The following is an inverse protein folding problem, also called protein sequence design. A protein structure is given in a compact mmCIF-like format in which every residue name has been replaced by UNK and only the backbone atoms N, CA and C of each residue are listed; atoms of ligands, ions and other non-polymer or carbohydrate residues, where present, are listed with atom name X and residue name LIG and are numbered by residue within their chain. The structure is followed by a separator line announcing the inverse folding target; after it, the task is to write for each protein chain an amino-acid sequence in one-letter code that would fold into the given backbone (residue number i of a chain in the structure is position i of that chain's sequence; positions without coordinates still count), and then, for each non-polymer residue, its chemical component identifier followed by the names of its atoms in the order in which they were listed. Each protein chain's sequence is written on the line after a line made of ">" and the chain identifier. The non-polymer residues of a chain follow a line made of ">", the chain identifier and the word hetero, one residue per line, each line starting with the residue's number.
data_IF_972025818015
#
_entry.id   IF_972025818015
#
_cell.length_a   1.000
_cell.length_b   1.000
_cell.length_c   1.000
_cell.angle_alpha   90.00
_cell.angle_beta   90.00
_cell.angle_gamma   90.00
#
_symmetry.space_group_name_H-M   'P 1'
#
loop_
_entity.id
_entity.type
_entity.pdbx_description
1 polymer ?
#
# COMPACT_ATOMS: atom_id res chain seq x y z
N UNK A 1 42.52 -22.75 -37.19
CA UNK A 1 43.72 -21.56 -37.25
C UNK A 1 44.31 -21.70 -36.10
N UNK A 2 45.78 -21.18 -35.67
CA UNK A 2 46.31 -21.41 -34.31
C UNK A 2 46.33 -20.81 -33.35
N UNK A 3 46.89 -21.65 -32.08
CA UNK A 3 47.26 -21.62 -30.97
C UNK A 3 47.36 -20.36 -30.81
N UNK A 4 46.92 -19.41 -29.82
CA UNK A 4 47.06 -18.05 -28.66
C UNK A 4 47.97 -19.13 -27.49
N UNK A 5 49.73 -18.44 -27.94
CA UNK A 5 50.51 -18.29 -27.29
C UNK A 5 50.08 -17.52 -25.66
N UNK A 6 50.53 -18.16 -24.66
CA UNK A 6 51.05 -16.79 -23.73
C UNK A 6 52.05 -16.86 -23.45
N UNK A 7 52.37 -15.63 -23.82
CA UNK A 7 53.48 -14.98 -23.10
C UNK A 7 54.52 -15.39 -22.49
N UNK A 8 55.47 -15.60 -22.70
CA UNK A 8 57.06 -16.10 -22.48
C UNK A 8 57.49 -15.16 -21.05
N UNK A 9 56.85 -14.27 -20.69
CA UNK A 9 57.62 -12.97 -19.69
C UNK A 9 57.16 -13.43 -18.17
N UNK A 10 56.59 -14.61 -17.88
CA UNK A 10 56.13 -14.80 -16.55
C UNK A 10 57.87 -15.91 -15.83
N UNK A 11 58.51 -16.35 -16.49
CA UNK A 11 59.27 -16.92 -16.26
C UNK A 11 60.62 -16.45 -15.49
N UNK A 12 60.80 -15.54 -15.56
CA UNK A 12 61.40 -14.72 -15.02
C UNK A 12 61.77 -14.20 -13.45
N UNK A 13 60.36 -14.16 -13.01
CA UNK A 13 60.17 -14.14 -11.52
C UNK A 13 60.83 -15.02 -10.26
N UNK A 14 60.95 -16.37 -10.69
CA UNK A 14 61.61 -17.58 -9.86
C UNK A 14 62.82 -17.50 -9.03
N UNK A 15 63.26 -16.18 -9.61
CA UNK A 15 64.29 -15.83 -8.70
C UNK A 15 64.69 -14.71 -7.95
N UNK A 16 63.77 -14.64 -7.14
CA UNK A 16 63.24 -13.54 -6.11
C UNK A 16 63.65 -14.17 -4.76
N UNK A 17 64.34 -13.80 -3.81
CA UNK A 17 64.76 -14.20 -2.85
C UNK A 17 63.45 -14.21 -1.62
N UNK A 18 63.37 -15.08 -1.03
CA UNK A 18 61.15 -15.34 -0.63
C UNK A 18 60.89 -14.26 0.32
N UNK A 19 62.00 -13.54 1.28
CA UNK A 19 61.61 -12.50 2.08
C UNK A 19 61.10 -11.29 1.42
N UNK A 20 61.64 -10.81 -0.31
CA UNK A 20 61.21 -9.72 -0.40
C UNK A 20 59.85 -10.22 -1.24
N UNK A 21 59.19 -11.19 -1.13
CA UNK A 21 57.92 -12.00 -2.02
C UNK A 21 56.93 -11.19 -0.77
N UNK A 22 57.47 -11.62 0.39
CA UNK A 22 56.23 -11.13 1.11
C UNK A 22 55.54 -9.81 1.82
N UNK A 23 56.74 -8.78 1.35
CA UNK A 23 56.13 -7.32 1.79
C UNK A 23 55.62 -6.84 0.64
N UNK A 24 55.69 -6.95 -0.83
CA UNK A 24 55.24 -6.62 -1.68
C UNK A 24 53.72 -6.42 -1.89
N UNK A 25 53.42 -8.34 -1.57
CA UNK A 25 51.71 -8.83 -1.58
C UNK A 25 51.54 -7.78 -0.50
N UNK A 26 51.81 -7.65 0.66
CA UNK A 26 51.12 -7.19 1.95
C UNK A 26 50.71 -5.45 1.09
N UNK A 27 51.46 -4.90 0.44
CA UNK A 27 51.26 -3.63 0.02
C UNK A 27 50.46 -3.83 -1.30
N UNK A 28 50.39 -4.82 -2.03
CA UNK A 28 49.54 -5.11 -3.02
C UNK A 28 48.20 -5.15 -2.38
N UNK A 29 47.88 -5.87 -1.57
CA UNK A 29 46.73 -6.11 -0.93
C UNK A 29 45.78 -5.04 -0.39
N UNK A 30 46.78 -4.31 0.06
CA UNK A 30 46.20 -2.84 0.94
C UNK A 30 46.21 -1.51 0.02
N UNK A 31 46.58 -1.72 -1.14
CA UNK A 31 46.43 -0.27 -2.25
C UNK A 31 45.24 -0.63 -2.89
N UNK A 32 44.59 -2.22 -2.81
CA UNK A 32 43.40 -2.86 -3.57
C UNK A 32 42.32 -2.44 -2.90
N UNK A 33 42.17 -2.54 -1.51
CA UNK A 33 41.01 -2.82 -0.27
C UNK A 33 41.15 -0.93 -0.47
N UNK A 34 42.47 -0.12 -0.30
CA UNK A 34 41.85 1.18 -0.25
C UNK A 34 41.51 1.74 -0.98
N UNK A 35 41.28 1.30 -2.35
CA UNK A 35 40.75 1.82 -3.79
C UNK A 35 39.28 1.43 -3.91
N UNK A 36 39.02 0.49 -3.96
CA UNK A 36 37.30 -0.12 -3.09
C UNK A 36 36.47 0.34 -2.38
N UNK A 37 37.17 1.16 -1.50
CA UNK A 37 36.28 2.13 -0.61
C UNK A 37 35.82 3.43 -0.54
N UNK A 38 36.93 3.67 -1.86
CA UNK A 38 36.88 5.62 -2.21
C UNK A 38 35.84 5.57 -3.50
N UNK A 39 35.31 4.29 -3.81
CA UNK A 39 33.64 4.12 -4.86
C UNK A 39 32.78 3.96 -4.83
N UNK A 40 32.63 3.86 -2.90
CA UNK A 40 31.38 3.55 -2.19
C UNK A 40 30.22 4.49 -2.69
N UNK A 41 30.17 4.80 -3.95
CA UNK A 41 28.45 5.13 -4.38
C UNK A 41 27.80 4.90 -3.59
N UNK A 42 26.88 5.32 -2.08
CA UNK A 42 25.88 5.20 -1.76
C UNK A 42 24.93 4.69 -2.21
N UNK A 43 24.51 3.69 -3.29
CA UNK A 43 22.92 3.66 -4.32
C UNK A 43 22.25 3.84 -2.97
N UNK A 44 21.61 5.48 -3.42
CA UNK A 44 20.36 5.74 -2.28
C UNK A 44 19.04 5.23 -2.99
N UNK A 45 18.83 3.48 -2.47
CA UNK A 45 17.79 3.14 -2.94
C UNK A 45 16.35 3.88 -2.08
N UNK A 46 16.03 4.08 -3.41
CA UNK A 46 14.24 4.67 -2.72
C UNK A 46 13.28 3.81 -1.96
N UNK A 47 12.90 4.18 -0.87
CA UNK A 47 11.45 3.16 0.29
C UNK A 47 10.74 3.59 -0.01
N UNK A 48 9.91 2.83 -0.71
CA UNK A 48 8.36 3.35 -0.52
C UNK A 48 7.53 2.18 -0.22
N UNK A 49 6.68 2.56 1.19
CA UNK A 49 6.24 2.12 1.98
C UNK A 49 4.52 2.31 1.50
N UNK A 50 4.01 1.35 1.34
CA UNK A 50 2.15 1.57 1.28
C UNK A 50 1.68 0.43 2.47
N UNK A 51 0.88 1.39 3.01
CA UNK A 51 -0.08 0.79 3.72
C UNK A 51 -1.84 1.05 3.79
N UNK A 52 -2.47 -0.04 3.70
CA UNK A 52 -3.89 0.13 3.06
C UNK A 52 -4.66 -0.78 4.31
N UNK A 53 -6.11 -0.41 4.14
CA UNK A 53 -7.15 -1.18 5.06
C UNK A 53 -7.68 -2.04 3.87
N UNK A 54 -7.54 -3.69 4.30
CA UNK A 54 -7.66 -4.64 3.58
C UNK A 54 -9.92 -4.08 3.37
N UNK A 55 -10.26 -3.48 3.96
CA UNK A 55 -11.35 -3.31 4.60
C UNK A 55 -12.07 -1.91 3.78
N UNK A 56 -11.20 -1.17 3.30
CA UNK A 56 -11.25 -0.03 3.02
C UNK A 56 -11.42 0.30 1.24
N UNK A 57 -12.58 0.71 0.72
CA UNK A 57 -13.16 1.06 -0.99
C UNK A 57 -12.16 2.20 -1.47
N UNK A 58 -11.92 2.79 -0.50
CA UNK A 58 -11.02 4.03 -1.14
C UNK A 58 -9.58 3.33 -1.30
N UNK A 59 -9.41 2.63 -0.61
CA UNK A 59 -7.75 1.49 -0.91
C UNK A 59 -8.18 0.60 -1.81
N UNK A 60 -8.75 0.20 -2.05
CA UNK A 60 -8.97 -0.99 -3.60
C UNK A 60 -9.30 -0.05 -4.74
N UNK A 61 -9.90 0.63 -4.51
CA UNK A 61 -10.10 1.90 -6.08
C UNK A 61 -8.65 2.36 -6.16
N UNK A 62 -7.85 3.24 -5.50
CA UNK A 62 -6.43 3.56 -5.82
C UNK A 62 -5.32 2.35 -5.66
N UNK A 63 -5.30 1.27 -5.21
CA UNK A 63 -4.21 0.37 -5.02
C UNK A 63 -4.71 -0.33 -6.80
N UNK A 64 -6.05 -0.80 -7.47
CA UNK A 64 -5.83 -1.44 -8.14
C UNK A 64 -5.45 -0.63 -9.91
N UNK A 65 -5.70 0.59 -9.46
CA UNK A 65 -5.02 1.42 -10.62
C UNK A 65 -3.40 1.77 -10.23
N UNK A 66 -3.10 2.24 -9.18
CA UNK A 66 -1.83 2.40 -8.61
C UNK A 66 -0.54 1.29 -8.59
N UNK A 67 -0.78 0.18 -8.10
CA UNK A 67 -0.47 -0.79 -8.38
C UNK A 67 0.42 -1.34 -9.43
N UNK A 68 -0.25 -1.84 -10.53
CA UNK A 68 -0.13 -1.99 -11.41
C UNK A 68 0.74 -1.08 -12.40
N UNK A 69 0.43 0.43 -12.40
CA UNK A 69 1.20 0.74 -12.85
C UNK A 69 2.20 0.98 -12.91
N UNK A 70 2.74 1.10 -11.47
CA UNK A 70 4.16 1.14 -10.56
C UNK A 70 5.04 -0.65 -10.68
N UNK A 71 4.01 -1.47 -10.92
CA UNK A 71 4.82 -2.42 -10.99
C UNK A 71 5.06 -3.08 -12.88
N UNK A 72 4.19 -2.63 -13.38
CA UNK A 72 4.60 -2.76 -15.06
C UNK A 72 5.59 -1.72 -15.59
N UNK A 73 5.92 -0.64 -14.75
CA UNK A 73 6.94 0.20 -15.41
C UNK A 73 8.08 -0.53 -15.23
N UNK A 74 8.36 -1.61 -14.64
CA UNK A 74 9.70 -2.44 -14.88
C UNK A 74 11.05 -1.45 -14.28
N UNK A 75 10.33 -1.12 -13.38
CA UNK A 75 11.78 -0.31 -12.08
C UNK A 75 12.43 -1.17 -11.56
N UNK A 76 14.39 -1.06 -11.28
CA UNK A 76 14.81 -1.87 -11.13
C UNK A 76 15.04 -1.90 -9.40
N UNK A 77 14.78 -3.25 -9.13
CA UNK A 77 14.89 -3.43 -7.41
C UNK A 77 15.77 -3.24 -6.83
N UNK A 78 17.07 -2.61 -7.71
CA UNK A 78 18.49 -2.41 -6.69
C UNK A 78 18.36 -0.72 -6.07
N UNK A 79 17.10 0.24 -7.30
CA UNK A 79 16.86 1.10 -7.09
C UNK A 79 15.60 1.73 -6.42
N UNK A 80 14.93 0.59 -5.96
CA UNK A 80 13.75 1.03 -5.27
C UNK A 80 12.97 -0.57 -4.77
N UNK A 81 12.81 -0.03 -3.43
CA UNK A 81 12.76 -1.48 -2.78
C UNK A 81 10.91 -0.67 -2.07
N UNK A 82 10.28 -1.53 -2.18
CA UNK A 82 8.74 -1.65 -1.20
C UNK A 82 8.28 -2.46 -0.09
N UNK A 83 7.81 -1.90 0.27
CA UNK A 83 7.11 -2.43 2.15
C UNK A 83 5.52 -2.12 1.18
N UNK A 84 4.83 -3.13 0.97
CA UNK A 84 3.40 -3.45 1.52
C UNK A 84 2.53 -4.35 2.10
N UNK A 85 1.96 -3.55 3.29
CA UNK A 85 1.56 -4.06 4.36
C UNK A 85 0.11 -3.79 4.69
N UNK A 86 -0.49 -4.36 5.09
CA UNK A 86 -1.89 -4.26 5.56
C UNK A 86 -1.86 -3.57 6.50
N UNK A 87 -2.79 -2.48 7.38
CA UNK A 87 -3.64 -2.38 8.51
C UNK A 87 -4.36 -1.79 8.66
N UNK A 88 -5.09 -2.20 9.84
CA UNK A 88 -5.99 -2.40 10.39
C UNK A 88 -6.31 -1.03 11.58
N UNK A 89 -7.08 0.30 11.24
CA UNK A 89 -7.19 0.95 12.90
C UNK A 89 -7.71 -0.08 14.16
N UNK A 90 -7.36 0.60 15.81
CA UNK A 90 -7.98 0.98 16.53
C UNK A 90 -7.34 -0.99 17.13
N UNK A 91 -6.85 -1.76 16.61
CA UNK A 91 -6.87 -3.34 17.17
C UNK A 91 -5.75 -3.58 18.21
N UNK A 92 -5.96 -3.03 19.14
CA UNK A 92 -5.29 -2.78 20.87
C UNK A 92 -5.43 -3.76 22.05
N UNK A 93 -4.19 -4.85 22.28
CA UNK A 93 -3.78 -5.19 21.71
C UNK A 93 -4.63 -6.08 20.50
N UNK A 94 -3.89 -6.29 19.20
CA UNK A 94 -4.64 -7.30 18.35
C UNK A 94 -4.57 -9.06 18.82
N UNK A 95 -5.03 -9.41 18.96
CA UNK A 95 -5.08 -10.80 18.49
C UNK A 95 -4.33 -12.06 17.52
N UNK A 96 -3.29 -12.56 17.94
CA UNK A 96 -2.03 -13.00 17.10
C UNK A 96 -2.65 -13.86 15.99
N UNK A 97 -3.59 -14.37 16.06
CA UNK A 97 -4.50 -15.09 14.86
C UNK A 97 -5.91 -14.32 14.82
N UNK A 98 -5.66 -14.16 13.34
CA UNK A 98 -7.04 -13.40 12.90
C UNK A 98 -8.02 -14.30 12.31
N UNK A 99 -8.30 -15.27 13.28
CA UNK A 99 -9.27 -16.39 12.85
C UNK A 99 -10.82 -16.21 12.56
N UNK A 100 -11.19 -15.50 13.65
CA UNK A 100 -12.71 -14.98 13.90
C UNK A 100 -13.11 -14.48 12.56
N UNK A 101 -14.45 -15.71 12.08
CA UNK A 101 -14.89 -15.20 11.18
C UNK A 101 -15.77 -13.55 11.63
N UNK A 102 -15.78 -12.65 10.37
CA UNK A 102 -16.73 -11.12 11.29
C UNK A 102 -16.31 -10.01 11.92
N UNK A 103 -14.96 -10.22 12.31
CA UNK A 103 -14.07 -9.56 13.11
C UNK A 103 -13.05 -9.16 12.22
N UNK A 104 -12.62 -8.04 11.98
CA UNK A 104 -11.63 -6.70 11.29
C UNK A 104 -10.77 -7.25 10.82
N UNK A 105 -10.20 -8.45 11.86
CA UNK A 105 -8.94 -8.69 11.96
C UNK A 105 -8.73 -10.07 10.70
N UNK A 106 -9.98 -10.37 10.71
CA UNK A 106 -9.96 -11.99 9.73
C UNK A 106 -9.54 -11.58 7.99
N UNK A 107 -9.71 -10.23 7.61
CA UNK A 107 -9.07 -9.87 6.86
C UNK A 107 -7.81 -9.17 6.42
N UNK A 108 -7.20 -9.21 7.48
CA UNK A 108 -5.43 -9.32 7.27
C UNK A 108 -4.72 -10.80 7.16
N UNK A 109 -5.24 -11.77 7.26
CA UNK A 109 -4.56 -13.40 7.75
C UNK A 109 -4.61 -13.75 6.23
N UNK A 110 -5.03 -12.95 5.44
CA UNK A 110 -5.20 -13.49 3.78
C UNK A 110 -3.73 -13.04 3.75
N UNK A 111 -3.84 -11.93 3.07
CA UNK A 111 -2.73 -10.79 2.77
C UNK A 111 -1.15 -11.12 3.31
N UNK A 112 -1.30 -11.14 4.80
CA UNK A 112 -0.56 -11.21 5.32
C UNK A 112 0.40 -13.06 5.43
N UNK A 113 -0.16 -13.47 5.11
CA UNK A 113 0.44 -14.97 4.23
C UNK A 113 0.96 -15.31 3.26
N UNK A 114 0.37 -13.86 2.48
CA UNK A 114 0.46 -14.08 0.74
C UNK A 114 2.00 -13.29 1.15
N UNK A 115 2.34 -12.28 1.90
CA UNK A 115 3.37 -11.28 2.31
C UNK A 115 4.79 -12.08 3.38
N UNK A 116 4.32 -13.60 3.53
CA UNK A 116 5.38 -13.87 4.51
C UNK A 116 6.81 -14.63 3.54
N UNK A 117 6.44 -14.97 2.48
CA UNK A 117 7.52 -15.38 1.79
C UNK A 117 8.14 -14.16 1.16
N UNK A 118 7.83 -12.68 1.48
CA UNK A 118 8.37 -11.65 0.99
C UNK A 118 9.39 -11.27 1.28
N UNK A 119 10.55 -11.23 1.67
CA UNK A 119 11.45 -10.24 2.31
C UNK A 119 10.83 -8.85 2.66
N UNK A 120 10.62 -8.16 3.20
CA UNK A 120 10.41 -6.56 3.52
C UNK A 120 11.64 -5.86 4.14
N UNK A 121 12.00 -4.67 3.47
CA UNK A 121 11.47 -4.25 2.23
C UNK A 121 12.09 -5.13 1.07
N UNK A 122 11.10 -5.42 -0.17
CA UNK A 122 11.71 -6.25 -1.08
C UNK A 122 11.47 -5.60 -2.48
N UNK A 123 12.83 -5.68 -3.48
CA UNK A 123 12.74 -5.10 -4.51
C UNK A 123 11.49 -5.40 -4.78
N UNK A 124 11.48 -4.24 -5.89
CA UNK A 124 10.14 -3.99 -6.46
C UNK A 124 9.86 -5.06 -7.91
N UNK A 125 11.09 -5.54 -8.06
CA UNK A 125 11.13 -6.44 -9.38
C UNK A 125 11.29 -7.70 -9.04
N UNK A 126 10.99 -8.23 -7.67
CA UNK A 126 11.16 -9.78 -6.82
C UNK A 126 9.65 -10.29 -7.63
N UNK A 127 9.71 -11.31 -7.84
CA UNK A 127 8.61 -12.68 -8.12
C UNK A 127 7.89 -12.66 -7.19
N UNK A 128 8.51 -12.81 -5.83
CA UNK A 128 8.05 -12.78 -4.52
C UNK A 128 6.52 -11.64 -4.06
N UNK A 129 7.47 -10.70 -4.46
CA UNK A 129 6.47 -9.05 -3.97
C UNK A 129 5.69 -8.91 -5.46
N UNK A 130 5.91 -9.51 -6.70
CA UNK A 130 4.68 -9.38 -7.59
C UNK A 130 3.61 -10.21 -7.68
N UNK A 131 3.86 -11.75 -6.92
CA UNK A 131 2.89 -12.55 -6.75
C UNK A 131 1.84 -12.18 -5.70
N UNK A 132 2.78 -11.85 -4.74
CA UNK A 132 1.64 -10.89 -3.30
C UNK A 132 0.75 -9.94 -3.92
N UNK A 133 1.98 -9.00 -4.67
CA UNK A 133 0.50 -7.82 -4.53
C UNK A 133 -0.43 -8.04 -5.64
N UNK A 134 -0.57 -9.18 -6.81
CA UNK A 134 -1.40 -9.48 -7.99
C UNK A 134 -2.99 -9.98 -6.39
N UNK A 135 -1.99 -11.32 -5.82
CA UNK A 135 -3.10 -11.37 -4.40
C UNK A 135 -3.68 -10.36 -3.49
N UNK A 136 -3.27 -9.58 -3.12
CA UNK A 136 -3.42 -8.46 -2.71
C UNK A 136 -4.84 -7.79 -3.24
N UNK A 137 -4.26 -7.68 -4.22
CA UNK A 137 -5.39 -6.94 -5.56
C UNK A 137 -6.48 -7.74 -5.72
N UNK A 138 -6.66 -9.20 -6.04
CA UNK A 138 -7.48 -10.09 -5.76
C UNK A 138 -8.18 -10.19 -4.66
N UNK A 139 -7.57 -9.98 -3.92
CA UNK A 139 -8.23 -10.57 -2.38
C UNK A 139 -8.90 -9.07 -2.12
N UNK A 140 -8.65 -8.21 -2.40
CA UNK A 140 -9.20 -6.67 -2.09
C UNK A 140 -10.34 -6.30 -2.72
N UNK A 141 -10.62 -6.80 -3.88
CA UNK A 141 -11.68 -6.98 -4.63
C UNK A 141 -13.08 -8.25 -4.32
N UNK A 142 -12.67 -8.53 -3.45
CA UNK A 142 -13.55 -9.25 -2.74
C UNK A 142 -13.34 -9.33 -1.39
N UNK A 143 -12.53 -7.98 -0.48
CA UNK A 143 -12.92 -7.77 0.85
C UNK A 143 -14.04 -7.20 0.46
N UNK A 144 -14.11 -6.23 -0.20
CA UNK A 144 -14.97 -4.59 -0.40
C UNK A 144 -16.00 -4.71 -1.02
N UNK A 145 -17.07 -5.65 -1.19
CA UNK A 145 -18.15 -5.62 -2.27
C UNK A 145 -19.50 -5.28 -1.62
N UNK A 146 -19.43 -4.42 -0.34
CA UNK A 146 -20.84 -3.67 -0.23
C UNK A 146 -21.11 -4.49 1.41
N UNK A 147 -22.36 -4.18 1.55
CA UNK A 147 -22.68 -4.90 3.05
C UNK A 147 -22.72 -6.24 3.74
N UNK A 148 -22.00 -7.14 2.50
CA UNK A 148 -21.59 -8.55 3.22
C UNK A 148 -20.60 -8.24 3.32
N UNK A 149 -19.54 -8.70 3.63
CA UNK A 149 -18.26 -9.38 3.71
C UNK A 149 -18.15 -10.14 2.70
N UNK A 150 -17.32 -10.17 0.90
CA UNK A 150 -18.02 -11.55 0.55
C UNK A 150 -16.71 -12.53 0.41
N UNK A 151 -15.96 -11.95 1.08
CA UNK A 151 -14.52 -12.58 1.15
C UNK A 151 -14.87 -14.43 1.86
N UNK A 152 -14.62 -14.86 1.44
CA UNK A 152 -15.02 -16.51 1.25
C UNK A 152 -13.45 -17.09 1.39
N UNK A 153 -13.01 -18.54 2.18
CA UNK A 153 -12.37 -19.54 1.62
C UNK A 153 -11.95 -19.81 0.34
N UNK A 154 -12.84 -19.65 -0.37
CA UNK A 154 -12.96 -20.36 -1.92
C UNK A 154 -12.47 -19.06 -2.61
N UNK A 155 -13.10 -17.95 -2.62
CA UNK A 155 -12.15 -16.65 -3.28
C UNK A 155 -11.01 -16.17 -2.56
N UNK A 156 -10.52 -16.53 -1.26
CA UNK A 156 -9.10 -16.85 -0.87
C UNK A 156 -8.23 -17.24 -1.96
N UNK A 157 -8.71 -18.58 -1.99
CA UNK A 157 -7.97 -20.10 -2.50
C UNK A 157 -7.92 -19.54 -4.62
N UNK A 158 -8.77 -19.12 -4.72
CA UNK A 158 -8.89 -18.37 -6.11
C UNK A 158 -8.01 -17.24 -6.33
N UNK A 159 -7.81 -16.35 -5.44
CA UNK A 159 -6.53 -15.32 -5.77
C UNK A 159 -5.22 -15.75 -5.19
N UNK A 160 -5.05 -16.81 -4.73
CA UNK A 160 -3.82 -17.25 -4.10
C UNK A 160 -3.61 -18.33 -5.32
N UNK A 161 -4.64 -18.97 -5.97
CA UNK A 161 -3.86 -19.57 -7.26
C UNK A 161 -3.34 -19.41 -8.10
N UNK A 162 -4.47 -18.06 -8.47
CA UNK A 162 -4.07 -16.84 -10.16
C UNK A 162 -3.28 -16.25 -9.87
N UNK A 163 -2.52 -16.04 -8.56
CA UNK A 163 -0.94 -15.33 -7.91
C UNK A 163 -0.43 -16.19 -7.10
N UNK A 164 0.43 -17.31 -7.74
CA UNK A 164 1.14 -18.22 -7.31
C UNK A 164 1.52 -18.02 -5.53
N UNK A 165 0.76 -17.79 -4.98
CA UNK A 165 1.12 -17.84 -3.48
C UNK A 165 0.52 -19.08 -2.42
N UNK A 166 -0.31 -19.63 -3.31
CA UNK A 166 -1.09 -21.07 -2.69
C UNK A 166 0.29 -22.09 -2.32
N UNK A 167 1.26 -22.27 -1.41
CA UNK A 167 2.12 -23.01 -1.32
C UNK A 167 1.89 -23.42 0.46
N UNK A 168 2.22 -24.93 0.41
CA UNK A 168 2.19 -25.16 1.33
C UNK A 168 2.05 -24.38 2.86
N UNK A 169 3.71 -23.67 2.91
CA UNK A 169 3.36 -22.49 3.74
C UNK A 169 2.58 -20.98 3.69
N UNK A 170 2.23 -20.95 2.81
CA UNK A 170 0.94 -19.95 2.97
C UNK A 170 -0.03 -20.64 3.72
N UNK A 171 -0.66 -21.92 3.41
CA UNK A 171 -1.97 -23.03 3.97
C UNK A 171 -1.48 -22.72 5.44
N UNK A 172 -0.28 -23.11 5.79
CA UNK A 172 0.32 -23.21 7.10
C UNK A 172 0.28 -21.85 8.14
N UNK A 173 0.45 -21.06 7.19
CA UNK A 173 0.05 -19.87 7.89
C UNK A 173 -1.17 -19.81 7.90
N UNK A 174 -1.96 -19.38 7.48
CA UNK A 174 -3.48 -19.26 7.43
C UNK A 174 -3.99 -19.50 8.59
N UNK A 175 -3.15 -21.38 9.23
CA UNK A 175 -4.15 -22.03 10.47
C UNK A 175 -3.12 -21.66 11.69
N UNK A 176 -2.22 -20.66 11.61
CA UNK A 176 -1.02 -20.17 12.18
C UNK A 176 -1.34 -18.67 12.86
N UNK A 177 0.08 -18.39 13.40
CA UNK A 177 -0.22 -16.96 13.42
C UNK A 177 0.27 -15.92 12.36
N UNK A 178 -0.42 -15.08 11.68
CA UNK A 178 -0.30 -14.41 10.66
C UNK A 178 0.57 -13.05 11.19
N UNK A 179 0.77 -12.85 12.20
CA UNK A 179 1.28 -11.22 12.97
C UNK A 179 2.51 -12.03 13.76
N UNK A 180 3.48 -11.57 12.87
CA UNK A 180 4.76 -11.66 13.19
C UNK A 180 4.77 -10.40 14.35
N UNK A 181 6.08 -10.56 15.47
CA UNK A 181 6.84 -9.61 16.06
C UNK A 181 7.49 -8.46 14.69
N UNK A 182 7.84 -8.71 13.47
CA UNK A 182 8.11 -7.80 12.86
C UNK A 182 7.05 -6.59 12.24
N UNK A 183 5.94 -7.64 11.62
CA UNK A 183 4.88 -6.90 11.45
C UNK A 183 4.62 -5.94 12.42
N UNK A 184 4.62 -6.69 13.60
CA UNK A 184 3.45 -5.69 14.81
C UNK A 184 4.20 -4.07 14.89
N UNK A 185 5.83 -4.67 15.36
CA UNK A 185 6.92 -3.64 15.26
C UNK A 185 6.91 -2.59 13.91
N UNK A 186 6.37 -3.06 13.31
CA UNK A 186 6.31 -1.97 11.81
C UNK A 186 4.92 -0.73 11.72
N UNK A 187 4.09 -1.73 12.38
CA UNK A 187 2.50 -1.34 12.62
C UNK A 187 2.62 -0.16 13.11
N UNK A 188 3.48 -0.42 15.08
CA UNK A 188 3.63 0.57 16.11
C UNK A 188 4.31 1.67 15.34
N UNK A 189 5.61 1.26 13.96
CA UNK A 189 6.01 2.71 14.06
C UNK A 189 5.36 4.18 13.24
N UNK A 190 4.57 3.11 12.06
CA UNK A 190 3.74 3.81 11.71
C UNK A 190 2.31 4.36 12.03
N UNK A 191 2.16 4.08 13.16
CA UNK A 191 1.24 4.49 14.25
C UNK A 191 2.02 6.07 14.92
N UNK A 192 3.02 5.49 15.17
CA UNK A 192 3.65 6.63 15.74
C UNK A 192 4.11 7.77 14.58
N UNK A 193 4.34 7.65 13.39
CA UNK A 193 4.77 8.41 12.68
C UNK A 193 3.06 8.96 11.82
N UNK A 194 1.92 8.45 12.26
CA UNK A 194 0.60 9.09 11.59
C UNK A 194 0.05 10.15 13.31
N UNK A 195 0.42 9.75 14.19
CA UNK A 195 -0.18 10.83 15.23
C UNK A 195 1.01 12.15 15.18
N UNK A 196 2.15 12.35 14.38
CA UNK A 196 2.80 13.93 14.21
C UNK A 196 2.36 14.36 12.96
N UNK A 197 1.63 13.61 12.46
CA UNK A 197 0.72 14.08 10.93
C UNK A 197 -0.79 14.72 11.22
N UNK A 198 -1.67 14.79 12.41
CA UNK A 198 -2.80 15.18 12.61
C UNK A 198 -3.57 14.39 12.57
N UNK A 199 -4.79 14.64 12.84
CA UNK A 199 -6.08 13.74 12.89
C UNK A 199 -6.62 13.15 11.34
N UNK A 200 -6.39 13.53 10.19
CA UNK A 200 -6.85 13.70 9.04
C UNK A 200 -6.10 13.23 7.90
N UNK A 201 -5.51 12.11 8.24
CA UNK A 201 -4.55 11.02 7.47
C UNK A 201 -5.57 9.48 7.33
N UNK A 202 -6.27 9.53 5.67
CA UNK A 202 -6.92 7.95 5.18
C UNK A 202 -6.10 7.61 4.66
N UNK A 203 -6.08 6.24 4.57
CA UNK A 203 -5.57 5.25 3.74
C UNK A 203 -6.24 5.01 2.64
N UNK A 204 -4.82 4.76 1.81
CA UNK A 204 -3.94 4.11 1.65
C UNK A 204 -2.65 5.35 2.23
N UNK A 205 -1.91 4.76 2.69
CA UNK A 205 -0.59 5.91 3.52
C UNK A 205 0.42 5.38 2.33
N UNK A 206 0.88 6.42 2.08
CA UNK A 206 2.02 6.04 0.92
C UNK A 206 2.87 7.28 1.49
N UNK A 207 4.27 6.27 1.90
CA UNK A 207 5.82 6.62 2.09
C UNK A 207 6.83 6.80 0.74
N UNK A 208 7.39 7.57 1.16
CA UNK A 208 8.80 7.73 0.53
C UNK A 208 9.63 8.07 1.23
N UNK A 209 10.83 7.24 1.20
CA UNK A 209 12.02 8.14 2.08
C UNK A 209 11.81 8.35 3.18
N UNK A 210 10.67 7.65 3.97
CA UNK A 210 10.34 8.23 5.22
C UNK A 210 9.48 9.81 5.32
N UNK A 211 9.17 9.80 4.16
CA UNK A 211 7.69 11.09 3.97
C UNK A 211 6.54 10.53 3.77
N UNK A 212 5.53 11.01 3.83
CA UNK A 212 4.09 10.85 3.43
C UNK A 212 3.61 11.79 1.91
N UNK A 213 3.54 11.27 1.01
CA UNK A 213 3.26 11.73 0.01
C UNK A 213 1.49 11.59 0.09
N UNK A 214 0.95 12.88 -0.99
CA UNK A 214 -0.13 13.25 -0.57
C UNK A 214 -0.81 13.18 -2.00
N UNK A 215 -1.73 12.50 -2.24
CA UNK A 215 -1.92 12.68 -3.89
C UNK A 215 -3.51 12.32 -3.77
N UNK A 216 -4.13 13.24 -4.70
CA UNK A 216 -5.62 13.55 -5.46
C UNK A 216 -6.23 12.43 -6.07
N UNK A 217 -6.36 11.34 -5.35
CA UNK A 217 -6.19 9.76 -6.39
C UNK A 217 -5.26 9.55 -6.80
N UNK A 218 -5.81 8.01 -7.78
CA UNK A 218 -4.85 6.98 -8.23
C UNK A 218 -3.30 7.31 -8.91
N UNK A 219 -3.90 8.49 -9.95
CA UNK A 219 -3.29 9.00 -10.67
C UNK A 219 -2.33 9.78 -10.49
N UNK A 220 -2.78 10.69 -9.68
CA UNK A 220 -2.16 12.33 -9.16
C UNK A 220 -1.50 12.66 -7.59
N UNK A 221 -0.47 12.39 -7.77
CA UNK A 221 0.07 12.61 -6.35
C UNK A 221 0.46 14.46 -7.01
N UNK A 222 0.51 14.97 -5.73
CA UNK A 222 0.67 16.48 -5.39
C UNK A 222 1.42 17.28 -4.40
N UNK A 223 1.58 16.40 -3.15
CA UNK A 223 2.86 17.00 -2.26
C UNK A 223 3.13 16.33 -1.29
N UNK A 224 3.88 16.41 -0.04
CA UNK A 224 3.98 15.60 1.02
C UNK A 224 3.30 16.07 2.12
N UNK A 225 2.60 15.30 2.86
CA UNK A 225 2.80 15.76 4.25
C UNK A 225 3.14 16.55 5.24
N UNK A 226 2.91 17.43 5.81
CA UNK A 226 3.65 17.86 6.87
C UNK A 226 3.20 17.84 8.06
N UNK A 227 4.13 17.78 9.44
CA UNK A 227 3.43 17.84 10.62
C UNK A 227 2.58 18.90 10.94
N UNK A 228 1.24 18.64 11.32
CA UNK A 228 0.59 19.49 11.81
C UNK A 228 -0.21 19.58 10.63
N UNK A 229 -0.55 18.63 9.80
CA UNK A 229 -1.40 18.31 8.56
C UNK A 229 -1.11 19.11 7.38
N UNK A 230 -0.52 20.08 7.14
CA UNK A 230 -0.44 21.00 6.02
C UNK A 230 0.35 19.99 4.82
N UNK A 231 0.47 20.81 3.44
CA UNK A 231 0.66 20.00 2.34
C UNK A 231 1.90 20.49 2.08
N UNK A 232 3.05 20.00 1.32
CA UNK A 232 4.14 20.90 1.21
C UNK A 232 4.19 20.38 -0.52
N UNK A 233 4.09 21.28 -1.32
CA UNK A 233 3.99 20.81 -2.75
C UNK A 233 5.40 20.08 -3.55
N UNK A 234 4.92 18.91 -4.35
CA UNK A 234 5.89 18.59 -4.75
C UNK A 234 6.60 19.59 -5.66
N UNK A 235 8.17 19.74 -6.32
CA UNK A 235 9.06 20.42 -6.81
C UNK A 235 8.47 20.48 -8.38
N UNK A 236 8.25 21.26 -9.30
CA UNK A 236 7.87 21.34 -10.41
C UNK A 236 8.51 20.35 -11.46
N UNK A 237 7.28 19.87 -12.16
CA UNK A 237 7.27 18.97 -13.12
C UNK A 237 7.91 17.08 -12.47
N UNK A 238 7.34 17.54 -10.98
CA UNK A 238 7.42 15.99 -10.17
C UNK A 238 6.04 15.76 -9.87
N UNK A 239 5.21 16.09 -9.88
CA UNK A 239 3.84 15.92 -9.81
C UNK A 239 3.40 14.87 -10.71
N UNK A 240 2.43 14.26 -10.30
CA UNK A 240 2.06 13.20 -11.32
C UNK A 240 1.52 11.70 -10.96
N UNK A 241 1.52 10.62 -11.54
CA UNK A 241 1.44 9.32 -11.20
C UNK A 241 2.35 9.07 -9.90
N UNK A 242 2.56 7.86 -9.08
CA UNK A 242 2.99 7.39 -8.10
C UNK A 242 4.72 7.06 -8.76
N UNK A 243 4.41 6.16 -9.82
CA UNK A 243 6.09 5.54 -10.81
C UNK A 243 6.42 7.19 -11.45
N UNK A 244 5.75 8.50 -11.78
CA UNK A 244 6.22 9.32 -12.17
C UNK A 244 7.65 9.67 -11.22
N UNK A 245 6.70 10.18 -9.57
CA UNK A 245 7.03 10.47 -8.19
C UNK A 245 8.76 9.80 -7.88
N UNK A 246 8.20 8.34 -7.96
CA UNK A 246 9.26 7.54 -7.74
C UNK A 246 10.70 7.81 -8.21
N UNK A 247 10.28 7.83 -9.99
CA UNK A 247 11.42 8.01 -10.76
C UNK A 247 12.20 9.53 -10.48
N UNK A 248 11.21 10.34 -10.42
CA UNK A 248 11.96 11.46 -10.02
C UNK A 248 13.27 11.36 -8.71
N UNK A 249 12.77 10.63 -7.87
CA UNK A 249 13.40 10.43 -6.43
C UNK A 249 14.60 9.33 -6.69
N UNK A 250 14.89 8.68 -7.97
CA UNK A 250 15.89 7.73 -7.82
C UNK A 250 17.25 8.77 -8.21
N UNK A 251 18.43 8.96 -8.24
CA UNK A 251 20.02 9.52 -8.34
C UNK A 251 19.77 9.26 -9.88
N UNK A 252 20.60 10.45 -10.51
CA UNK A 252 20.96 9.86 -12.19
C UNK A 252 22.21 9.46 -12.40
N UNK A 253 22.69 8.63 -13.23
CA UNK A 253 21.80 8.19 -14.20
C UNK A 253 20.36 7.43 -14.18
N UNK A 254 19.53 8.29 -14.16
CA UNK A 254 17.91 7.40 -14.15
C UNK A 254 17.79 6.08 -15.09
N UNK A 255 17.27 5.14 -14.89
CA UNK A 255 17.05 4.19 -15.69
C UNK A 255 16.13 4.29 -16.50
N UNK A 256 16.45 3.30 -17.70
CA UNK A 256 15.28 3.53 -18.78
C UNK A 256 14.03 3.35 -18.61
N UNK A 257 13.23 2.70 -17.50
CA UNK A 257 12.21 2.53 -17.50
C UNK A 257 11.71 3.85 -16.96
N UNK A 258 12.22 4.84 -16.38
CA UNK A 258 12.10 5.87 -16.34
C UNK A 258 11.89 6.82 -16.98
N UNK A 259 12.32 7.09 -18.25
CA UNK A 259 12.70 8.08 -19.29
C UNK A 259 11.19 8.28 -19.98
N UNK A 260 10.73 7.47 -20.31
CA UNK A 260 8.38 7.97 -19.89
C UNK A 260 8.08 8.54 -19.24
N UNK A 261 8.38 8.10 -18.03
CA UNK A 261 7.26 9.38 -17.34
C UNK A 261 8.22 10.67 -16.87
N UNK A 262 9.46 11.17 -17.73
CA UNK A 262 9.92 12.14 -17.06
C UNK A 262 9.60 13.16 -18.37
N UNK A 263 9.66 12.72 -19.40
CA UNK A 263 9.61 13.36 -20.22
C UNK A 263 7.37 14.06 -20.62
N UNK A 264 7.04 14.00 -19.50
CA UNK A 264 5.44 14.25 -20.06
C UNK A 264 5.02 15.77 -19.60
N UNK A 265 6.37 16.75 -18.83
CA UNK A 265 5.61 17.59 -17.86
C UNK A 265 5.52 19.38 -18.62
N UNK A 266 6.04 19.49 -20.24
CA UNK A 266 5.85 20.58 -20.49
C UNK A 266 4.71 20.98 -21.39
N UNK A 267 4.02 20.02 -22.09
CA UNK A 267 3.51 20.32 -23.39
C UNK A 267 2.00 19.67 -23.50
N UNK A 268 0.89 20.47 -22.54
CA UNK A 268 -0.34 20.28 -22.44
C UNK A 268 -0.58 21.33 -21.86
N UNK A 269 -1.00 22.77 -22.18
CA UNK A 269 -1.47 24.18 -21.24
C UNK A 269 -3.14 23.79 -21.59
N UNK A 270 -3.63 23.20 -20.42
CA UNK A 270 -4.81 23.51 -20.32
C UNK A 270 -5.82 23.15 -21.45
N UNK A 271 -5.83 21.40 -21.82
CA UNK A 271 -7.32 21.23 -22.68
C UNK A 271 -8.41 21.59 -22.00
N UNK A 272 -9.44 22.23 -21.88
CA UNK A 272 -10.28 22.68 -21.00
C UNK A 272 -11.29 21.54 -20.67
N UNK A 273 -11.49 20.92 -19.59
CA UNK A 273 -12.10 19.64 -18.71
C UNK A 273 -13.76 20.13 -18.99
N UNK A 274 -14.00 20.92 -20.14
CA UNK A 274 -15.31 20.71 -20.62
C UNK A 274 -16.33 19.80 -21.18
N UNK A 275 -15.71 18.81 -21.46
CA UNK A 275 -16.35 17.62 -22.49
C UNK A 275 -16.63 16.31 -21.62
N UNK A 276 -16.74 16.38 -20.24
CA UNK A 276 -16.83 15.23 -19.20
C UNK A 276 -18.48 15.83 -19.35
N UNK A 277 -19.04 16.83 -19.16
CA UNK A 277 -20.27 17.08 -18.71
C UNK A 277 -21.47 16.20 -19.18
N UNK A 278 -21.41 15.38 -19.72
CA UNK A 278 -22.24 14.84 -21.11
C UNK A 278 -23.11 13.59 -20.93
N UNK A 279 -23.49 13.89 -19.28
CA UNK A 279 -24.47 12.67 -18.57
C UNK A 279 -25.94 13.12 -18.83
N UNK A 280 -26.43 13.62 -19.80
CA UNK A 280 -27.83 13.42 -20.51
C UNK A 280 -28.28 13.03 -21.66
N UNK A 281 -27.73 11.71 -21.94
CA UNK A 281 -29.09 11.10 -23.30
C UNK A 281 -28.65 9.46 -22.90
N UNK A 282 -29.50 9.15 -22.16
CA UNK A 282 -30.25 7.43 -21.71
C UNK A 282 -31.35 8.02 -21.21
N UNK A 283 -32.50 8.58 -21.67
CA UNK A 283 -33.80 8.05 -21.14
C UNK A 283 -34.36 8.25 -22.42
N UNK A 284 -35.42 7.17 -22.71
CA UNK A 284 -35.93 6.58 -24.02
C UNK A 284 -35.47 5.37 -24.75
N UNK A 285 -35.02 4.15 -24.06
CA UNK A 285 -35.31 2.97 -24.91
C UNK A 285 -36.12 2.29 -23.86
N UNK A 286 -36.83 2.40 -22.92
CA UNK A 286 -37.51 0.90 -22.53
C UNK A 286 -39.12 1.23 -22.44
N UNK A 287 -39.77 1.18 -23.42
CA UNK A 287 -41.44 1.19 -23.47
C UNK A 287 -41.06 -0.28 -24.69
N UNK A 288 -41.50 -1.55 -23.93
CA UNK A 288 -41.31 -2.64 -24.88
C UNK A 288 -40.94 -3.71 -24.52
N UNK A 289 -41.26 -4.29 -23.64
CA UNK A 289 -41.14 -5.90 -22.85
C UNK A 289 -41.81 -5.41 -21.72
N UNK A 290 -43.26 -5.19 -21.34
CA UNK A 290 -43.84 -5.16 -20.21
C UNK A 290 -45.38 -6.10 -21.07
N UNK A 291 -45.49 -7.57 -21.76
CA UNK A 291 -46.33 -8.15 -21.86
C UNK A 291 -45.71 -9.66 -21.89
N UNK A 292 -45.91 -10.07 -20.76
CA UNK A 292 -45.07 -11.56 -21.46
C UNK A 292 -44.73 -12.59 -20.01
N UNK A 293 -44.92 -12.04 -18.60
CA UNK A 293 -44.30 -12.64 -17.23
C UNK A 293 -45.07 -12.64 -16.45
N UNK A 294 -46.42 -12.35 -16.36
CA UNK A 294 -47.61 -12.91 -15.48
C UNK A 294 -48.20 -14.08 -15.11
N UNK A 295 -47.66 -14.85 -15.53
CA UNK A 295 -48.49 -16.20 -15.48
C UNK A 295 -47.92 -17.59 -15.68
N UNK A 296 -46.85 -17.48 -14.30
CA UNK A 296 -45.88 -18.42 -14.22
C UNK A 296 -45.68 -18.44 -12.25
N UNK A 297 -46.07 -17.72 -11.48
CA UNK A 297 -46.13 -17.56 -10.15
C UNK A 297 -47.33 -17.99 -9.05
N UNK A 298 -48.51 -18.62 -10.21
CA UNK A 298 -49.94 -18.95 -9.46
C UNK A 298 -49.79 -20.45 -9.12
N UNK A 299 -48.60 -21.37 -8.75
CA UNK A 299 -48.79 -22.74 -9.05
C UNK A 299 -47.58 -23.09 -7.88
N UNK A 300 -47.13 -22.65 -6.62
CA UNK A 300 -46.30 -23.27 -5.42
C UNK A 300 -46.53 -22.35 -4.67
N UNK A 301 -48.13 -22.55 -4.35
CA UNK A 301 -48.04 -22.05 -2.43
C UNK A 301 -49.26 -23.12 -1.95
N UNK A 302 -48.38 -24.05 -1.76
CA UNK A 302 -48.52 -25.26 -1.08
C UNK A 302 -47.44 -26.26 -0.14
N UNK A 303 -47.57 -26.01 1.15
CA UNK A 303 -46.20 -26.98 1.81
C UNK A 303 -44.51 -26.12 1.95
N UNK A 304 -45.01 -25.66 3.16
CA UNK A 304 -44.28 -25.67 4.48
C UNK A 304 -44.48 -25.13 5.46
N UNK A 305 -45.92 -25.50 7.05
CA UNK A 305 -46.52 -25.02 7.79
C UNK A 305 -45.55 -25.67 8.88
N UNK A 306 -44.79 -25.10 9.73
CA UNK A 306 -44.48 -25.41 10.57
C UNK A 306 -42.96 -25.28 11.03
N UNK A 307 -42.64 -24.52 11.91
CA UNK A 307 -41.42 -24.51 13.19
C UNK A 307 -41.28 -22.79 13.07
N UNK A 308 -41.82 -22.32 14.35
CA UNK A 308 -41.90 -20.80 15.10
C UNK A 308 -40.94 -21.56 15.99
N UNK A 309 -39.12 -21.29 16.10
CA UNK A 309 -38.35 -21.48 16.70
C UNK A 309 -37.54 -21.17 16.63
N UNK A 310 -36.66 -20.45 15.65
CA UNK A 310 -35.23 -20.12 15.49
C UNK A 310 -34.97 -18.69 14.98
N UNK A 311 -35.99 -17.70 14.61
CA UNK A 311 -36.14 -16.10 14.61
C UNK A 311 -35.14 -15.48 15.50
N UNK A 312 -35.58 -15.61 16.61
CA UNK A 312 -34.84 -14.94 17.93
C UNK A 312 -34.01 -14.37 18.04
N UNK A 313 -32.94 -15.74 17.78
CA UNK A 313 -31.36 -16.41 17.98
C UNK A 313 -30.20 -15.11 16.87
N UNK A 314 -31.29 -15.09 15.25
CA UNK A 314 -30.54 -14.55 14.16
C UNK A 314 -30.81 -13.14 14.06
N UNK A 315 -31.76 -12.99 14.60
CA UNK A 315 -32.01 -11.38 14.60
C UNK A 315 -31.43 -10.52 15.66
N UNK A 316 -30.87 -11.41 17.05
CA UNK A 316 -29.86 -10.67 18.14
C UNK A 316 -28.67 -10.58 17.33
N UNK A 317 -27.73 -11.48 16.65
CA UNK A 317 -26.28 -11.53 15.91
C UNK A 317 -26.41 -10.90 15.08
N UNK A 318 -27.18 -10.71 14.09
CA UNK A 318 -27.44 -9.40 13.19
C UNK A 318 -27.45 -7.72 13.57
N UNK A 319 -28.04 -7.87 15.02
CA UNK A 319 -28.22 -6.30 14.73
C UNK A 319 -26.71 -5.67 15.96
N UNK A 320 -25.85 -6.72 16.55
CA UNK A 320 -24.72 -6.33 16.70
C UNK A 320 -23.94 -6.55 15.88
N UNK A 321 -23.68 -6.98 14.91
CA UNK A 321 -22.80 -6.94 13.64
C UNK A 321 -22.91 -5.58 12.86
N UNK A 322 -23.98 -4.93 12.57
CA UNK A 322 -24.44 -3.92 12.11
C UNK A 322 -24.08 -2.46 13.04
N UNK A 323 -24.09 -3.00 14.36
CA UNK A 323 -23.75 -1.71 15.15
C UNK A 323 -22.34 -1.34 14.95
N UNK A 324 -21.79 -2.67 15.00
CA UNK A 324 -19.92 -2.83 15.06
C UNK A 324 -19.27 -1.83 13.20
N UNK A 325 -20.07 -2.57 12.39
CA UNK A 325 -20.39 -2.12 10.62
C UNK A 325 -20.44 -0.80 11.09
N UNK A 326 -21.53 0.08 11.56
CA UNK A 326 -21.45 1.21 11.38
C UNK A 326 -20.67 2.42 12.19
N UNK A 327 -19.91 1.89 13.35
CA UNK A 327 -18.87 2.97 14.18
C UNK A 327 -17.93 2.93 12.97
N UNK A 328 -17.52 1.95 12.34
CA UNK A 328 -16.53 1.84 11.32
C UNK A 328 -16.46 2.49 10.42
N UNK A 329 -17.59 2.34 9.60
CA UNK A 329 -17.61 3.20 8.65
C UNK A 329 -18.27 4.59 9.06
N UNK A 330 -18.39 5.32 9.86
CA UNK A 330 -18.41 6.40 10.19
C UNK A 330 -17.38 6.99 10.37
N UNK A 331 -15.98 6.37 10.62
CA UNK A 331 -14.97 6.56 10.75
C UNK A 331 -14.39 6.59 9.24
N UNK A 332 -14.72 6.37 8.46
CA UNK A 332 -14.60 6.05 6.90
C UNK A 332 -15.64 6.83 5.41
N UNK A 333 -16.67 7.54 6.04
CA UNK A 333 -17.17 8.18 5.51
C UNK A 333 -17.94 9.59 5.65
N UNK A 334 -17.70 9.85 7.55
CA UNK A 334 -18.03 11.18 7.57
C UNK A 334 -17.43 12.20 7.30
N UNK A 335 -16.68 13.13 6.70
CA UNK A 335 -16.26 14.42 6.29
C UNK A 335 -16.46 15.37 5.40
N UNK A 336 -17.02 14.39 4.34
CA UNK A 336 -17.45 14.26 2.74
C UNK A 336 -18.74 15.69 2.82
N UNK A 337 -19.18 15.79 4.16
CA UNK A 337 -20.48 16.59 3.66
C UNK A 337 -20.32 18.20 4.75
N UNK A 338 -19.26 19.07 5.05
CA UNK A 338 -19.59 20.05 6.12
C UNK A 338 -18.54 21.27 5.33
N UNK A 339 -17.95 21.08 4.19
CA UNK A 339 -17.18 22.58 3.86
C UNK A 339 -18.60 23.29 2.67
N UNK A 340 -19.07 23.85 3.08
CA UNK A 340 -19.67 24.99 2.57
C UNK A 340 -20.94 25.56 3.22
N UNK A 341 -21.11 26.00 4.49
CA UNK A 341 -21.47 27.08 5.29
C UNK A 341 -21.20 27.57 6.11
N UNK A 342 -20.88 29.00 6.13
CA UNK A 342 -20.89 30.02 7.42
C UNK A 342 -20.09 31.54 7.05
N UNK A 343 -20.56 32.03 6.74
CA UNK A 343 -20.36 33.56 6.86
C UNK A 343 -20.29 33.78 7.89
N UNK A 344 -18.98 34.84 8.22
CA UNK A 344 -19.12 36.23 8.84
C UNK A 344 -19.51 36.09 10.65
N UNK A 345 -18.94 36.26 11.23
CA UNK A 345 -18.98 37.60 12.74
C UNK A 345 -17.42 37.60 12.70
N UNK A 346 -17.19 38.70 14.02
CA UNK A 346 -15.77 38.65 14.46
C UNK A 346 -16.32 38.68 15.83
N UNK A 347 -15.47 37.69 16.73
CA UNK A 347 -15.69 38.58 17.92
C UNK A 347 -13.94 38.58 18.72
N UNK A 348 -14.34 39.36 19.25
CA UNK A 348 -12.89 40.77 19.86
C UNK A 348 -12.26 39.86 20.77
N UNK A 349 -10.76 40.19 20.86
CA UNK A 349 -9.67 39.91 21.79
C UNK A 349 -9.78 40.56 22.85
N UNK A 350 -9.77 39.80 24.18
CA UNK A 350 -9.75 40.38 25.45
C UNK A 350 -9.01 39.18 26.27
N UNK A 351 -7.52 39.80 26.11
CA UNK A 351 -6.51 39.04 27.13
C UNK A 351 -6.90 40.12 28.54
N UNK A 352 -6.46 38.70 29.28
CA UNK A 352 -6.32 39.60 30.74
C UNK A 352 -5.02 38.37 31.61
N UNK A 353 -4.56 38.90 31.79
CA UNK A 353 -3.07 38.16 32.55
C UNK A 353 -3.73 38.35 34.73
N UNK A 354 -3.69 37.65 34.85
CA UNK A 354 -3.39 36.81 36.43
C UNK A 354 -2.49 35.86 37.03
N UNK A 355 -1.33 36.68 38.16
CA UNK A 355 -0.33 35.94 38.24
C UNK A 355 -0.48 34.91 39.97
N UNK A 356 0.40 33.74 39.56
CA UNK A 356 0.93 33.28 40.66
C UNK A 356 0.01 33.02 42.12
N UNK A 357 0.09 31.48 42.42
CA UNK A 357 0.96 31.43 43.90
C UNK A 357 1.39 29.47 44.07
N UNK A 358 2.85 29.65 44.49
CA UNK A 358 3.14 28.63 45.21
C UNK A 358 2.86 27.30 45.60
N UNK A 359 3.61 26.62 45.57
CA UNK A 359 3.99 25.67 46.44
C UNK A 359 3.66 24.13 46.99
N UNK A 360 4.44 23.40 46.68
CA UNK A 360 4.63 22.27 48.17
C UNK A 360 3.66 21.14 48.15
N UNK A 361 3.31 20.05 47.67
CA UNK A 361 3.93 18.52 48.50
C UNK A 361 3.51 17.15 47.98
N UNK A 362 4.93 16.88 47.90
CA UNK A 362 5.54 15.05 48.23
C UNK A 362 4.95 14.82 47.03
#
# INVERSE_FOLDING_TARGET
>A
APGLGWPAALRRLSRLPRAAVGMMRRMVVHAFAALALATGVASTSVNLEIFYSPICSHCEAYLSVMLPALFQAHLPGGEVVVTLLPWLPGVTPPPAACTNQGEPCHFLAAPLCALQAVPMPAPIDSPAMMNAQNFILCDLSHANTGAVFPQTPQTIQSCAGMSHVNTPPWQACLQGQQRTPAYLATIDSLNQRLQSLGAQVMVPFIWINGRMLVCDGPTQCTGWRTGGGGVEALPPGQAGPLVKVVCSMIPDPKPPSCQQYMVAAEEHPSLPQRLLGGSRMFASLSLGLAVGGLMLCAALGRVIRGTSGLASVARAKASRHARIAGEMYSSCASEDAESHLLEGTPVASAATSAAAHNADAM
#
